data_IF_480562173565
#
_entry.id   IF_480562173565
#
_cell.length_a   1.000
_cell.length_b   1.000
_cell.length_c   1.000
_cell.angle_alpha   90.00
_cell.angle_beta   90.00
_cell.angle_gamma   90.00
#
_symmetry.space_group_name_H-M   'P 1'
#
loop_
_entity.id
_entity.type
_entity.pdbx_description
1 polymer ?
#
# COMPACT_ATOMS: atom_id res chain seq x y z
N UNK A 1 -14.09 -1.11 17.88
CA UNK A 1 -15.21 -1.85 17.80
C UNK A 1 -16.45 -0.80 17.71
N UNK A 2 -17.09 -0.44 18.92
CA UNK A 2 -17.92 0.39 19.02
C UNK A 2 -18.32 1.07 17.97
N UNK A 3 -17.14 2.26 17.30
CA UNK A 3 -17.19 3.06 16.79
C UNK A 3 -17.30 2.65 15.29
N UNK A 4 -17.10 1.60 14.61
CA UNK A 4 -17.22 1.11 13.20
C UNK A 4 -18.49 0.52 13.34
N UNK A 5 -19.37 -0.02 14.29
CA UNK A 5 -20.39 -0.38 14.06
C UNK A 5 -21.46 0.65 14.29
N UNK A 6 -21.02 1.73 14.75
CA UNK A 6 -22.03 2.53 14.13
C UNK A 6 -22.18 3.21 13.69
N UNK A 7 -20.88 3.52 12.84
CA UNK A 7 -20.54 3.80 10.82
C UNK A 7 -21.17 3.03 10.21
N UNK A 8 -21.19 1.58 10.45
CA UNK A 8 -21.52 0.56 9.63
C UNK A 8 -23.25 0.56 9.55
N UNK A 9 -23.92 0.77 10.46
CA UNK A 9 -25.51 1.02 11.55
C UNK A 9 -25.96 2.49 11.04
N UNK A 10 -25.18 3.29 10.68
CA UNK A 10 -25.13 4.64 9.72
C UNK A 10 -25.73 4.37 8.32
N UNK A 11 -24.20 3.96 7.79
CA UNK A 11 -24.79 3.50 6.22
C UNK A 11 -25.22 2.93 5.38
N UNK A 12 -25.64 1.58 6.77
CA UNK A 12 -26.90 0.62 5.98
C UNK A 12 -28.43 1.45 6.62
N UNK A 13 -28.22 2.78 6.70
CA UNK A 13 -29.78 3.20 7.26
C UNK A 13 -29.99 3.99 5.70
N UNK A 14 -29.01 4.62 5.00
CA UNK A 14 -29.27 5.87 4.09
C UNK A 14 -29.45 4.84 2.63
N UNK A 15 -30.76 5.31 2.28
CA UNK A 15 -32.03 4.83 1.89
C UNK A 15 -30.97 5.83 0.14
N UNK A 16 -30.86 5.12 -1.00
CA UNK A 16 -30.54 5.46 -2.44
C UNK A 16 -28.62 5.26 -2.76
N UNK A 17 -28.50 4.94 -3.96
CA UNK A 17 -27.14 4.56 -4.53
C UNK A 17 -26.34 5.81 -3.65
N UNK A 18 -25.26 5.91 -3.56
CA UNK A 18 -24.01 6.66 -3.34
C UNK A 18 -23.43 6.86 -4.69
N UNK A 19 -23.22 8.06 -5.26
CA UNK A 19 -22.72 8.54 -6.52
C UNK A 19 -21.36 7.82 -6.46
N UNK A 20 -20.37 7.38 -5.75
CA UNK A 20 -19.44 6.15 -5.76
C UNK A 20 -19.74 5.23 -4.69
N UNK A 21 -19.46 3.96 -4.97
CA UNK A 21 -19.11 2.73 -4.16
C UNK A 21 -17.77 2.46 -3.68
N UNK A 22 -18.05 2.53 -2.33
CA UNK A 22 -16.28 2.56 -1.89
C UNK A 22 -16.52 0.39 -1.08
N UNK A 23 -15.53 0.26 -0.90
CA UNK A 23 -15.65 -0.86 0.30
C UNK A 23 -16.27 -1.22 1.25
N UNK A 24 -16.51 -0.09 2.19
CA UNK A 24 -17.62 -0.38 3.20
C UNK A 24 -19.19 -0.69 2.75
N UNK A 25 -19.57 0.03 1.38
CA UNK A 25 -20.98 -0.50 0.35
C UNK A 25 -20.77 -1.82 0.40
N UNK A 26 -19.48 -2.16 -0.36
CA UNK A 26 -19.44 -3.64 -0.89
C UNK A 26 -19.45 -5.15 0.56
N UNK A 27 -19.22 -4.42 1.36
CA UNK A 27 -19.52 -5.00 2.83
C UNK A 27 -20.93 -5.39 2.79
N UNK A 28 -21.66 -4.23 3.28
CA UNK A 28 -22.77 -4.34 3.36
C UNK A 28 -23.59 -5.25 2.71
N UNK A 29 -23.34 -5.09 0.67
CA UNK A 29 -23.96 -5.40 -0.05
C UNK A 29 -24.28 -7.06 0.30
N UNK A 30 -23.06 -7.76 0.72
CA UNK A 30 -22.21 -9.32 0.91
C UNK A 30 -22.97 -9.50 2.06
N UNK A 31 -23.20 -8.61 3.05
CA UNK A 31 -23.90 -9.30 4.34
C UNK A 31 -25.40 -9.19 4.00
N UNK A 32 -26.18 -8.55 3.13
CA UNK A 32 -27.52 -8.50 2.67
C UNK A 32 -27.63 -9.21 2.20
N UNK A 33 -27.09 -10.22 1.37
CA UNK A 33 -27.60 -10.88 0.96
C UNK A 33 -28.74 -12.28 1.08
N UNK A 34 -29.51 -12.97 0.55
CA UNK A 34 -30.35 -14.06 1.08
C UNK A 34 -29.03 -15.39 1.84
N UNK A 35 -28.01 -15.37 0.83
CA UNK A 35 -27.17 -16.28 1.75
C UNK A 35 -25.57 -15.96 1.63
N UNK A 36 -25.37 -15.33 2.97
CA UNK A 36 -24.11 -13.99 2.48
C UNK A 36 -22.71 -15.28 2.99
N UNK A 37 -22.09 -14.70 2.07
CA UNK A 37 -20.35 -15.37 2.28
C UNK A 37 -20.15 -15.27 3.63
N UNK A 38 -20.36 -13.86 4.01
CA UNK A 38 -19.68 -13.92 5.36
C UNK A 38 -20.84 -12.64 6.33
N UNK A 39 -20.29 -12.52 7.74
CA UNK A 39 -20.57 -12.36 8.63
C UNK A 39 -20.90 -10.74 8.88
N UNK A 40 -21.64 -10.01 9.51
CA UNK A 40 -21.42 -8.35 10.14
C UNK A 40 -20.18 -8.53 10.77
N UNK A 41 -19.85 -9.99 11.71
CA UNK A 41 -18.91 -9.58 12.86
C UNK A 41 -17.90 -9.22 11.60
N UNK A 42 -18.03 -10.25 10.44
CA UNK A 42 -16.68 -10.73 9.73
C UNK A 42 -16.25 -9.08 9.01
N UNK A 43 -16.96 -8.45 8.93
CA UNK A 43 -17.13 -7.66 7.52
C UNK A 43 -16.23 -6.39 8.68
N UNK A 44 -17.00 -6.35 10.04
CA UNK A 44 -16.27 -5.34 10.88
C UNK A 44 -14.75 -5.83 11.21
N UNK A 45 -14.24 -6.99 11.46
CA UNK A 45 -13.06 -7.35 11.49
C UNK A 45 -11.99 -7.71 9.86
N UNK A 46 -12.79 -7.37 9.06
CA UNK A 46 -11.89 -7.27 7.52
C UNK A 46 -11.95 -5.67 7.76
N UNK A 47 -13.04 -4.87 8.40
CA UNK A 47 -12.33 -3.48 8.17
C UNK A 47 -11.90 -2.55 9.13
N UNK A 48 -11.84 -3.21 10.08
CA UNK A 48 -11.04 -3.15 11.43
C UNK A 48 -9.23 -3.33 11.00
N UNK A 49 -9.01 -4.59 10.25
CA UNK A 49 -7.52 -5.75 10.06
C UNK A 49 -7.44 -4.47 8.52
N UNK A 50 -8.29 -4.02 7.86
CA UNK A 50 -7.67 -2.72 7.06
C UNK A 50 -7.09 -1.21 7.37
N UNK A 51 -7.70 -1.05 8.48
CA UNK A 51 -7.37 0.21 9.00
C UNK A 51 -6.47 -0.19 9.65
N UNK A 52 -5.89 -1.00 10.62
CA UNK A 52 -4.77 -1.18 11.40
C UNK A 52 -3.66 -1.94 10.55
N UNK A 53 -3.93 -2.57 9.15
CA UNK A 53 -3.23 -2.84 8.26
C UNK A 53 -2.21 -1.85 7.87
N UNK A 54 -3.16 -0.75 7.38
CA UNK A 54 -2.97 0.74 6.47
C UNK A 54 -2.50 1.49 7.30
N UNK A 55 -2.36 2.01 8.44
CA UNK A 55 -2.12 2.93 8.82
C UNK A 55 -0.79 3.21 9.16
N UNK A 56 -0.17 2.00 9.56
CA UNK A 56 1.15 2.34 10.42
C UNK A 56 2.07 1.92 8.82
N UNK A 57 2.10 1.36 8.07
CA UNK A 57 2.61 0.69 6.72
C UNK A 57 2.33 2.29 5.89
N UNK A 58 1.24 2.69 5.57
CA UNK A 58 1.44 4.21 5.04
C UNK A 58 1.62 4.83 5.70
N UNK A 59 2.04 5.34 7.03
CA UNK A 59 2.48 6.51 7.30
C UNK A 59 4.06 6.41 7.30
N UNK A 60 4.06 5.23 7.83
CA UNK A 60 5.85 4.90 7.52
C UNK A 60 6.63 5.23 6.69
N UNK A 61 5.97 4.74 5.46
CA UNK A 61 6.01 5.11 3.76
C UNK A 61 6.26 6.56 3.38
N UNK A 62 5.40 7.03 3.91
CA UNK A 62 5.12 8.57 3.66
C UNK A 62 6.68 9.38 4.49
N UNK A 63 6.73 8.91 5.61
CA UNK A 63 7.75 9.52 6.82
C UNK A 63 8.96 9.08 5.69
N UNK A 64 9.16 8.05 5.14
CA UNK A 64 10.26 7.17 4.29
C UNK A 64 10.59 8.33 2.94
N UNK A 65 9.30 8.52 2.36
CA UNK A 65 9.31 9.13 1.10
C UNK A 65 9.63 10.65 1.78
N UNK A 66 9.63 11.03 2.64
CA UNK A 66 9.86 12.78 2.87
C UNK A 66 11.45 12.59 3.08
N UNK A 67 11.88 11.80 3.81
CA UNK A 67 12.93 11.70 4.56
C UNK A 67 13.92 11.37 2.90
N UNK A 68 13.53 10.54 2.18
CA UNK A 68 14.35 10.31 0.98
C UNK A 68 14.51 11.93 0.21
N UNK A 69 13.24 12.36 -0.04
CA UNK A 69 13.31 13.66 -0.54
C UNK A 69 14.40 15.01 0.14
N UNK A 70 13.89 14.78 1.41
CA UNK A 70 15.00 15.94 2.07
C UNK A 70 16.37 15.85 1.87
N UNK A 71 16.74 14.49 2.14
CA UNK A 71 18.68 13.78 1.89
C UNK A 71 18.71 14.18 -0.07
N UNK A 72 17.68 14.28 -0.45
CA UNK A 72 17.83 14.21 -2.04
C UNK A 72 17.15 15.59 -2.91
N UNK A 73 18.01 16.85 -2.72
CA UNK A 73 17.01 17.94 -3.07
C UNK A 73 17.11 18.04 -4.98
N UNK A 74 18.08 16.97 -5.62
CA UNK A 74 17.80 16.86 -6.87
C UNK A 74 16.40 16.48 -7.28
N UNK A 75 16.79 15.26 -6.78
CA UNK A 75 14.86 14.50 -6.91
C UNK A 75 14.03 15.01 -6.81
N UNK A 76 14.34 16.00 -5.51
CA UNK A 76 12.52 16.61 -4.95
C UNK A 76 12.76 17.96 -6.19
N UNK A 77 13.74 18.33 -6.80
CA UNK A 77 13.75 19.59 -7.82
C UNK A 77 12.77 18.88 -8.92
N UNK A 78 13.22 17.64 -9.35
CA UNK A 78 13.00 16.73 -10.92
C UNK A 78 11.15 16.55 -10.55
N UNK A 79 10.79 15.73 -9.26
CA UNK A 79 9.52 15.78 -8.68
C UNK A 79 8.45 16.92 -8.86
N UNK A 80 9.10 18.36 -8.20
CA UNK A 80 8.94 19.13 -8.45
C UNK A 80 8.64 19.99 -10.10
N UNK A 81 9.38 19.58 -10.73
CA UNK A 81 9.23 20.10 -12.23
C UNK A 81 8.38 19.06 -12.91
N UNK A 82 8.61 17.42 -12.73
CA UNK A 82 7.37 16.63 -13.30
C UNK A 82 5.91 16.97 -13.30
N UNK A 83 5.32 17.93 -11.99
CA UNK A 83 4.07 17.91 -11.09
C UNK A 83 3.73 19.19 -11.30
N UNK A 84 4.57 19.89 -11.66
CA UNK A 84 4.22 21.60 -12.50
C UNK A 84 4.30 21.60 -13.82
N UNK A 85 4.84 20.56 -14.55
CA UNK A 85 4.49 20.40 -16.13
C UNK A 85 3.45 19.70 -16.30
N UNK A 86 2.67 18.59 -15.18
CA UNK A 86 1.25 17.98 -15.28
C UNK A 86 0.42 19.67 -15.28
N UNK A 87 0.43 20.58 -14.11
CA UNK A 87 -0.38 21.36 -14.11
C UNK A 87 -0.84 22.76 -15.02
N UNK A 88 0.32 22.30 -15.63
CA UNK A 88 0.55 23.60 -16.66
C UNK A 88 0.10 23.14 -17.55
N UNK A 89 -0.43 21.81 -17.76
CA UNK A 89 -1.22 21.42 -19.10
C UNK A 89 -2.69 21.45 -18.87
N UNK A 90 -3.14 21.77 -17.50
CA UNK A 90 -4.37 21.76 -16.73
C UNK A 90 -5.16 23.12 -17.76
N UNK A 91 -5.99 22.58 -18.33
CA UNK A 91 -7.51 24.17 -18.15
C UNK A 91 -7.87 25.08 -17.61
N UNK A 92 -7.89 23.93 -16.31
CA UNK A 92 -8.49 24.99 -14.78
C UNK A 92 -7.30 24.09 -13.50
N UNK A 93 -6.44 25.09 -12.91
CA UNK A 93 -5.93 24.75 -12.41
C UNK A 93 -6.80 24.46 -11.00
N UNK A 94 -7.43 24.53 -10.93
CA UNK A 94 -8.02 23.60 -9.31
C UNK A 94 -8.67 22.33 -9.83
N UNK A 95 -8.90 21.80 -10.86
CA UNK A 95 -9.88 20.55 -11.18
C UNK A 95 -8.46 19.62 -10.71
N UNK A 96 -9.35 18.45 -10.10
CA UNK A 96 -9.01 17.25 -9.37
C UNK A 96 -7.37 16.74 -10.50
N UNK A 97 -6.72 15.58 -9.67
CA UNK A 97 -6.15 14.85 -10.45
C UNK A 97 -6.83 13.81 -11.64
N UNK A 98 -6.46 14.12 -12.55
CA UNK A 98 -7.21 12.71 -13.02
C UNK A 98 -6.46 11.17 -13.43
N UNK A 99 -6.95 10.48 -13.63
CA UNK A 99 -6.19 9.17 -13.58
C UNK A 99 -4.95 8.92 -14.57
N UNK A 100 -5.25 9.70 -15.54
CA UNK A 100 -4.29 9.62 -16.70
C UNK A 100 -2.71 10.88 -16.58
N UNK A 101 -3.25 11.53 -15.81
CA UNK A 101 -2.02 12.92 -15.02
C UNK A 101 -1.32 11.74 -13.94
N UNK A 102 -2.17 10.88 -13.31
CA UNK A 102 -1.77 9.64 -12.50
C UNK A 102 -0.69 8.67 -12.87
N UNK A 103 -1.29 8.49 -13.98
CA UNK A 103 -0.54 7.28 -14.38
C UNK A 103 0.97 7.78 -15.31
N UNK A 104 1.02 9.26 -15.76
CA UNK A 104 2.08 10.17 -15.96
C UNK A 104 3.13 10.46 -15.21
N UNK A 105 3.05 10.53 -13.93
CA UNK A 105 3.96 10.78 -12.93
C UNK A 105 5.02 9.43 -12.71
N UNK A 106 6.26 9.05 -13.93
CA UNK A 106 6.41 8.18 -14.02
C UNK A 106 7.73 8.56 -13.05
N UNK A 107 8.34 9.90 -12.73
CA UNK A 107 9.31 10.06 -11.26
C UNK A 107 8.97 10.20 -9.97
N UNK A 108 7.97 10.43 -10.03
CA UNK A 108 6.95 10.01 -8.80
C UNK A 108 7.28 8.55 -8.28
N UNK A 109 6.90 7.88 -9.21
CA UNK A 109 6.98 6.23 -9.22
C UNK A 109 8.09 6.09 -8.62
N UNK A 110 9.25 6.27 -9.27
CA UNK A 110 10.96 5.95 -9.00
C UNK A 110 10.87 6.48 -7.67
N UNK A 111 10.86 7.53 -7.23
CA UNK A 111 10.96 7.85 -5.86
C UNK A 111 10.07 7.56 -4.65
N UNK A 112 9.02 6.77 -5.42
CA UNK A 112 8.25 6.21 -4.86
C UNK A 112 8.93 4.58 -4.14
N UNK A 113 9.25 4.43 -5.11
CA UNK A 113 9.75 2.16 -5.01
C UNK A 113 11.67 3.00 -4.39
N UNK A 114 12.03 3.93 -4.92
CA UNK A 114 13.15 4.27 -3.84
C UNK A 114 13.12 4.41 -2.41
N UNK A 115 12.50 5.39 -2.25
CA UNK A 115 12.05 5.36 -1.09
C UNK A 115 11.65 4.15 -0.12
N UNK A 116 10.50 3.34 -0.79
CA UNK A 116 10.62 2.15 -0.04
C UNK A 116 11.13 0.91 -0.18
N UNK A 117 12.17 0.98 -1.28
CA UNK A 117 13.75 -0.14 -0.85
C UNK A 117 14.66 0.16 -0.16
N UNK A 118 14.54 1.73 0.13
CA UNK A 118 15.59 2.17 1.62
C UNK A 118 14.78 2.00 2.40
N UNK A 119 13.67 2.60 2.78
CA UNK A 119 12.75 2.85 4.26
C UNK A 119 12.78 1.06 4.48
N UNK A 120 12.18 0.49 3.83
CA UNK A 120 11.96 -1.07 3.82
C UNK A 120 10.96 -1.39 5.17
N UNK A 121 10.06 -0.59 5.09
CA UNK A 121 8.75 -0.45 6.14
C UNK A 121 8.47 -1.75 6.64
N UNK A 122 8.69 -3.32 5.89
CA UNK A 122 8.10 -4.06 6.58
C UNK A 122 9.32 -5.09 6.33
N UNK A 123 9.95 -5.26 6.90
CA UNK A 123 11.43 -5.99 6.75
C UNK A 123 11.50 -7.07 6.73
N UNK A 124 10.49 -8.08 7.12
CA UNK A 124 10.64 -9.22 7.64
C UNK A 124 8.99 -9.65 7.41
N UNK A 125 9.07 -10.89 7.10
CA UNK A 125 7.84 -11.76 6.91
C UNK A 125 7.52 -12.66 7.33
N UNK A 126 6.93 -13.81 7.66
CA UNK A 126 6.88 -15.19 8.34
C UNK A 126 6.43 -15.68 7.43
N UNK A 127 6.79 -17.06 7.41
CA UNK A 127 5.78 -18.41 6.54
C UNK A 127 6.06 -19.28 7.22
N UNK A 128 5.03 -20.45 7.17
CA UNK A 128 4.97 -21.89 7.31
C UNK A 128 4.74 -22.89 6.61
N UNK A 129 6.48 -23.74 6.10
CA UNK A 129 6.11 -25.09 5.18
C UNK A 129 4.89 -25.67 5.29
N UNK A 130 4.12 -25.98 5.06
CA UNK A 130 2.79 -26.35 5.19
C UNK A 130 2.99 -28.47 4.42
N UNK A 131 4.34 -28.43 3.43
CA UNK A 131 5.06 -29.72 3.30
C UNK A 131 6.29 -29.62 3.11
N UNK A 132 7.23 -30.53 3.07
CA UNK A 132 8.15 -30.79 2.66
C UNK A 132 8.57 -30.55 1.67
N UNK A 133 9.92 -28.80 1.62
CA UNK A 133 9.76 -28.25 0.40
C UNK A 133 11.39 -28.45 -0.15
N UNK A 134 11.46 -28.40 -1.01
CA UNK A 134 12.78 -28.51 -1.45
C UNK A 134 13.35 -27.32 -2.44
N UNK A 135 14.55 -26.20 -2.09
CA UNK A 135 14.76 -25.50 -2.43
C UNK A 135 15.86 -25.13 -2.64
N UNK A 136 17.06 -24.79 -3.90
CA UNK A 136 17.96 -24.84 -4.33
C UNK A 136 19.09 -25.56 -3.73
N UNK A 137 18.74 -27.09 -3.32
CA UNK A 137 19.79 -27.98 -2.80
C UNK A 137 19.23 -27.75 -1.50
N UNK A 138 18.23 -27.34 -0.38
CA UNK A 138 18.06 -27.50 0.63
C UNK A 138 16.41 -28.16 1.11
N UNK A 139 16.64 -28.73 2.06
CA UNK A 139 15.24 -29.56 2.55
C UNK A 139 14.74 -28.55 3.53
N UNK A 140 13.37 -28.19 3.79
CA UNK A 140 12.72 -27.60 4.49
C UNK A 140 11.57 -28.53 4.97
N UNK A 141 11.41 -29.28 5.94
CA UNK A 141 10.64 -29.65 6.47
C UNK A 141 9.33 -29.11 6.98
N UNK A 142 8.30 -29.94 6.71
CA UNK A 142 7.12 -29.71 6.76
C UNK A 142 6.95 -29.20 8.19
N UNK A 143 5.95 -27.76 8.62
CA UNK A 143 5.75 -27.37 10.19
C UNK A 143 7.31 -26.71 10.12
N UNK A 144 8.13 -26.36 9.62
CA UNK A 144 9.29 -25.18 9.66
C UNK A 144 8.85 -24.22 9.35
N UNK A 145 9.53 -22.92 10.26
CA UNK A 145 9.45 -21.42 10.50
C UNK A 145 10.41 -20.94 9.80
N UNK A 146 9.73 -20.04 8.68
CA UNK A 146 10.75 -19.30 7.29
C UNK A 146 10.79 -18.04 7.76
N UNK A 147 11.58 -17.58 7.82
CA UNK A 147 11.72 -16.08 8.42
C UNK A 147 12.37 -15.20 6.70
N UNK A 148 11.60 -14.44 5.99
CA UNK A 148 12.08 -13.71 4.99
C UNK A 148 12.13 -12.58 4.91
N UNK A 149 13.42 -12.08 4.38
CA UNK A 149 13.75 -10.50 4.95
C UNK A 149 13.91 -9.53 3.82
N UNK A 150 13.17 -9.43 2.80
CA UNK A 150 13.09 -8.52 2.22
C UNK A 150 13.78 -7.28 1.92
N UNK A 151 13.99 -6.85 3.16
CA UNK A 151 15.26 -5.97 3.06
C UNK A 151 16.60 -6.50 3.04
N UNK A 152 16.86 -7.69 2.88
CA UNK A 152 18.40 -8.06 2.51
C UNK A 152 18.53 -8.48 1.15
N UNK A 153 17.23 -8.33 0.46
CA UNK A 153 17.72 -7.79 -1.04
C UNK A 153 17.51 -6.60 -1.94
N UNK A 154 16.88 -5.84 -0.94
CA UNK A 154 16.41 -4.43 -1.38
C UNK A 154 17.76 -3.44 -1.35
N UNK A 155 18.26 -4.23 -0.37
CA UNK A 155 19.68 -3.57 -0.38
C UNK A 155 21.09 -4.39 -0.38
N UNK A 156 20.88 -5.18 -1.12
CA UNK A 156 21.93 -6.47 -1.52
C UNK A 156 22.44 -5.72 -2.93
N UNK A 157 23.92 -5.65 -2.44
CA UNK A 157 24.91 -5.20 -4.00
C UNK A 157 25.03 -5.67 -4.96
N UNK A 158 24.35 -7.38 -4.90
CA UNK A 158 24.48 -8.36 -6.45
C UNK A 158 23.59 -7.60 -7.24
N UNK A 159 22.34 -7.02 -6.51
CA UNK A 159 20.88 -6.72 -7.17
C UNK A 159 21.05 -5.38 -7.41
N UNK A 160 21.42 -4.55 -7.17
CA UNK A 160 21.32 -3.11 -6.74
C UNK A 160 22.70 -2.39 -7.02
N UNK A 161 23.32 -1.63 -7.62
CA UNK A 161 24.61 -0.98 -7.28
C UNK A 161 24.59 0.05 -6.36
N UNK A 162 25.46 0.22 -5.91
CA UNK A 162 25.67 1.43 -4.20
C UNK A 162 24.22 1.41 -3.70
N UNK A 163 24.15 -0.13 -3.12
CA UNK A 163 22.04 -0.28 -2.37
C UNK A 163 22.11 0.85 -1.23
N UNK A 164 23.08 1.22 -0.51
CA UNK A 164 23.28 2.14 0.48
C UNK A 164 23.04 3.43 0.34
N UNK A 165 23.42 3.80 -0.64
CA UNK A 165 22.95 5.29 -1.33
C UNK A 165 21.28 5.09 -2.48
N UNK A 166 21.16 6.48 -2.37
CA UNK A 166 19.77 7.08 -2.88
C UNK A 166 19.89 7.09 -4.52
N UNK A 167 19.30 6.28 -5.14
CA UNK A 167 19.54 6.90 -6.07
C UNK A 167 18.28 7.31 -7.36
N UNK A 168 18.08 8.25 -7.84
CA UNK A 168 16.47 8.69 -7.96
C UNK A 168 15.86 8.13 -9.18
#
# INVERSE_FOLDING_TARGET
MKMLKEILNERKKIEGRHESIDFLDVLIEEVKEDNPSMTENTALNLLFSLLFGSFDTTSSGITGMLKFLTDNPEALRELTEEHNNIRRRRADLNSEITWEEYKSMKFTSHVIHEALRLASITPMMFREAIEDVHIKGFAIPKESKIMICPSTVHLNPVVYEDPIHSIP
#
